data_IF_616197097651
#
_entry.id   IF_616197097651
#
_cell.length_a   1.000
_cell.length_b   1.000
_cell.length_c   1.000
_cell.angle_alpha   90.00
_cell.angle_beta   90.00
_cell.angle_gamma   90.00
#
_symmetry.space_group_name_H-M   'P 1'
#
loop_
_entity.id
_entity.type
_entity.pdbx_description
1 polymer ?
#
# COMPACT_ATOMS: atom_id res chain seq x y z
N UNK A 1 -20.20 -7.72 -9.44
CA UNK A 1 -19.99 -8.34 -7.96
C UNK A 1 -19.67 -9.78 -8.05
N UNK A 2 -18.12 -9.82 -8.41
CA UNK A 2 -17.60 -10.98 -9.14
C UNK A 2 -16.43 -11.77 -7.86
N UNK A 3 -16.24 -11.07 -6.52
CA UNK A 3 -15.09 -10.99 -6.09
C UNK A 3 -14.46 -11.80 -6.01
N UNK A 4 -13.85 -11.34 -6.93
CA UNK A 4 -12.42 -12.23 -7.89
C UNK A 4 -11.02 -12.54 -6.80
N UNK A 5 -10.80 -11.58 -6.36
CA UNK A 5 -9.94 -11.20 -4.55
C UNK A 5 -10.22 -12.75 -4.46
N UNK A 6 -11.48 -13.41 -3.84
CA UNK A 6 -11.39 -14.18 -2.62
C UNK A 6 -11.08 -15.73 -3.81
N UNK A 7 -11.59 -15.49 -4.83
CA UNK A 7 -10.99 -16.68 -5.52
C UNK A 7 -9.71 -17.15 -5.91
N UNK A 8 -9.57 -15.65 -5.64
CA UNK A 8 -7.26 -15.73 -5.92
C UNK A 8 -6.86 -16.40 -4.94
N UNK A 9 -7.02 -15.54 -3.42
CA UNK A 9 -6.83 -16.42 -2.17
C UNK A 9 -7.16 -17.68 -2.00
N UNK A 10 -8.60 -17.97 -1.83
CA UNK A 10 -8.58 -19.17 -2.05
C UNK A 10 -7.68 -20.39 -3.03
N UNK A 11 -7.43 -20.08 -4.10
CA UNK A 11 -6.52 -20.89 -5.25
C UNK A 11 -5.28 -21.14 -4.57
N UNK A 12 -4.91 -19.51 -4.12
CA UNK A 12 -3.61 -19.50 -3.59
C UNK A 12 -3.13 -19.89 -2.01
N UNK A 13 -3.79 -20.23 -1.27
CA UNK A 13 -3.97 -20.87 -0.11
C UNK A 13 -3.99 -22.39 0.13
N UNK A 14 -4.83 -22.64 -1.33
CA UNK A 14 -5.41 -24.39 -1.84
C UNK A 14 -3.60 -24.87 -2.15
N UNK A 15 -2.76 -24.48 -2.88
CA UNK A 15 -2.13 -24.36 -4.27
C UNK A 15 -0.68 -24.42 -2.81
N UNK A 16 -1.35 -23.95 -1.70
CA UNK A 16 0.17 -23.42 -0.47
C UNK A 16 0.23 -24.76 0.40
N UNK A 17 -0.52 -25.75 0.73
CA UNK A 17 -1.43 -26.61 1.62
C UNK A 17 -1.07 -28.29 0.26
N UNK A 18 -1.09 -27.59 -0.69
CA UNK A 18 -0.69 -28.91 -1.47
C UNK A 18 0.24 -29.02 -1.58
N UNK A 19 1.20 -28.23 -1.76
CA UNK A 19 2.94 -28.13 -1.62
C UNK A 19 3.09 -28.29 0.11
N UNK A 20 2.93 -28.29 0.50
CA UNK A 20 3.13 -28.94 2.37
C UNK A 20 3.56 -27.35 3.12
N UNK A 21 3.33 -26.48 2.61
CA UNK A 21 3.65 -25.36 2.94
C UNK A 21 3.08 -25.17 4.66
N UNK A 22 3.38 -24.93 5.35
CA UNK A 22 3.03 -24.17 6.96
C UNK A 22 2.68 -22.92 7.34
N UNK A 23 3.17 -21.90 6.00
CA UNK A 23 3.01 -20.49 6.44
C UNK A 23 2.55 -19.86 5.12
N UNK A 24 1.79 -18.77 5.10
CA UNK A 24 1.35 -18.35 4.09
C UNK A 24 0.90 -16.57 4.52
N UNK A 25 1.87 -16.33 3.90
CA UNK A 25 2.56 -14.43 3.78
C UNK A 25 1.46 -13.73 3.19
N UNK A 26 0.61 -12.94 3.65
CA UNK A 26 -0.45 -11.98 2.96
C UNK A 26 0.66 -10.54 2.24
N UNK A 27 1.87 -10.24 2.77
CA UNK A 27 2.32 -9.29 2.75
C UNK A 27 1.69 -7.96 3.38
N UNK A 28 2.68 -7.00 3.29
CA UNK A 28 2.64 -5.50 4.60
C UNK A 28 0.93 -5.56 3.98
N UNK A 29 0.80 -4.73 4.86
CA UNK A 29 -1.12 -4.08 5.11
C UNK A 29 -1.07 -2.74 6.58
N UNK A 30 -1.43 -1.31 5.97
CA UNK A 30 -1.54 -0.47 7.07
C UNK A 30 -2.50 -0.98 8.05
N UNK A 31 -2.47 -0.92 9.17
CA UNK A 31 -2.89 -1.28 10.21
C UNK A 31 -4.79 -0.56 9.92
N UNK A 32 -5.83 -1.30 9.87
CA UNK A 32 -7.15 -0.40 10.48
C UNK A 32 -7.35 -0.63 8.67
N UNK A 33 -6.66 -0.39 7.53
CA UNK A 33 -7.52 -0.56 6.32
C UNK A 33 -8.44 -1.35 5.80
N UNK A 34 -8.73 -1.78 4.34
CA UNK A 34 -9.72 -2.28 3.96
C UNK A 34 -8.45 -3.98 3.54
N UNK A 35 -7.53 -4.00 3.00
CA UNK A 35 -6.51 -4.87 2.93
C UNK A 35 -6.14 -5.82 4.19
N UNK A 36 -6.08 -4.81 5.02
CA UNK A 36 -6.04 -5.20 6.58
C UNK A 36 -6.64 -6.32 6.91
N UNK A 37 -8.51 -5.72 7.37
CA UNK A 37 -9.58 -6.52 7.47
C UNK A 37 -9.93 -7.69 6.65
N UNK A 38 -9.49 -7.35 5.49
CA UNK A 38 -9.57 -8.83 4.55
C UNK A 38 -8.80 -9.38 4.49
N UNK A 39 -7.45 -9.82 4.91
CA UNK A 39 -6.44 -10.71 5.63
C UNK A 39 -6.83 -11.36 6.98
N UNK A 40 -7.27 -10.18 7.58
CA UNK A 40 -7.56 -10.58 9.17
C UNK A 40 -9.08 -11.95 8.85
N UNK A 41 -9.76 -11.95 7.61
CA UNK A 41 -11.33 -12.67 7.73
C UNK A 41 -10.06 -14.05 7.21
N UNK A 42 -9.23 -14.42 6.74
CA UNK A 42 -8.72 -15.70 6.39
C UNK A 42 -7.34 -16.36 7.35
N UNK A 43 -7.89 -15.54 8.79
CA UNK A 43 -7.39 -15.84 9.98
C UNK A 43 -5.59 -15.51 10.06
N UNK A 44 -5.42 -14.40 9.03
CA UNK A 44 -3.98 -14.10 9.38
C UNK A 44 -3.76 -13.14 10.38
N UNK A 45 -2.42 -13.89 10.71
CA UNK A 45 -2.03 -13.07 12.35
C UNK A 45 -1.00 -12.07 11.94
N UNK A 46 -0.87 -11.05 12.58
CA UNK A 46 -0.17 -9.63 12.63
C UNK A 46 1.26 -9.55 13.12
N UNK A 47 2.27 -9.50 12.47
CA UNK A 47 3.41 -9.16 12.77
C UNK A 47 3.77 -7.89 12.03
N UNK A 48 5.01 -7.12 13.38
CA UNK A 48 5.64 -5.89 13.18
C UNK A 48 6.15 -5.69 11.72
N UNK A 49 5.95 -5.08 11.03
CA UNK A 49 6.94 -4.45 9.95
C UNK A 49 7.84 -3.37 10.55
N UNK A 50 8.86 -3.58 10.69
CA UNK A 50 10.08 -2.46 11.41
C UNK A 50 10.36 -2.07 10.05
N UNK A 51 9.92 -0.96 10.24
CA UNK A 51 10.90 -0.04 8.55
C UNK A 51 12.36 0.78 9.38
N UNK A 52 13.26 0.30 8.68
CA UNK A 52 14.87 1.23 9.54
C UNK A 52 14.65 2.62 8.10
N UNK A 53 14.62 4.00 8.53
CA UNK A 53 14.79 5.09 7.80
C UNK A 53 15.98 5.47 8.07
N UNK A 54 17.10 6.44 7.03
CA UNK A 54 18.17 6.94 6.57
C UNK A 54 17.95 8.35 6.44
N UNK A 55 17.93 9.10 7.55
CA UNK A 55 17.60 10.68 6.73
C UNK A 55 19.08 11.29 7.21
N UNK A 56 19.72 12.23 6.06
CA UNK A 56 20.95 12.74 5.86
C UNK A 56 20.84 14.09 6.37
N UNK A 57 18.94 14.79 6.18
CA UNK A 57 18.82 16.31 6.55
C UNK A 57 17.66 15.83 6.72
N UNK A 58 17.22 16.26 8.35
CA UNK A 58 15.39 16.74 8.04
C UNK A 58 15.17 15.34 9.17
N UNK A 59 13.48 15.00 9.51
CA UNK A 59 12.78 14.72 10.18
C UNK A 59 12.55 13.36 9.92
N UNK A 60 12.67 12.19 10.32
CA UNK A 60 12.01 10.92 9.45
C UNK A 60 10.47 10.77 9.44
N UNK A 61 9.71 11.84 9.79
CA UNK A 61 8.32 11.92 9.94
C UNK A 61 7.87 12.61 8.49
N UNK A 62 8.66 13.09 7.67
CA UNK A 62 8.42 13.18 6.67
C UNK A 62 8.54 12.73 5.63
N UNK A 63 9.70 11.74 5.83
CA UNK A 63 9.54 10.14 4.68
C UNK A 63 8.22 9.90 4.49
N UNK A 64 7.01 9.56 5.76
CA UNK A 64 6.02 9.15 5.18
C UNK A 64 4.74 10.05 4.59
N UNK A 65 4.48 9.36 3.76
CA UNK A 65 2.80 10.04 2.89
C UNK A 65 1.83 10.24 3.47
N UNK A 66 1.98 9.44 5.02
CA UNK A 66 0.88 9.55 5.84
C UNK A 66 0.68 11.09 6.25
N UNK A 67 1.40 12.25 6.36
CA UNK A 67 1.80 12.92 7.39
C UNK A 67 0.96 14.22 6.82
N UNK A 68 0.10 14.11 6.16
CA UNK A 68 -0.61 15.20 6.03
C UNK A 68 -0.63 16.47 4.77
N UNK A 69 0.37 16.94 4.99
CA UNK A 69 1.32 18.10 4.44
C UNK A 69 1.16 18.07 2.68
N UNK A 70 0.87 17.11 2.40
CA UNK A 70 0.52 16.51 0.85
C UNK A 70 -1.30 16.86 0.72
N UNK A 71 -1.91 16.40 1.61
CA UNK A 71 -3.38 16.42 1.28
C UNK A 71 -3.88 17.49 0.97
N UNK A 72 -3.75 18.68 0.64
CA UNK A 72 -4.53 19.58 0.24
C UNK A 72 -3.81 19.78 -1.12
N UNK A 73 -2.54 19.78 -1.71
CA UNK A 73 -1.82 19.64 -2.60
C UNK A 73 -2.76 18.63 -3.86
N UNK A 74 -2.46 17.31 -2.59
CA UNK A 74 -3.55 16.15 -3.71
C UNK A 74 -4.98 16.38 -4.25
N UNK A 75 -5.71 17.29 -2.97
CA UNK A 75 -7.15 17.47 -3.11
C UNK A 75 -6.87 18.21 -5.06
N UNK A 76 -6.52 19.55 -4.80
CA UNK A 76 -6.32 20.31 -5.93
C UNK A 76 -5.80 19.31 -6.98
N UNK A 77 -4.83 18.67 -6.95
CA UNK A 77 -4.42 17.86 -8.13
C UNK A 77 -5.51 16.56 -8.41
N UNK A 78 -6.06 16.65 -8.33
CA UNK A 78 -7.31 15.60 -8.34
C UNK A 78 -8.75 16.25 -9.27
N UNK A 79 -8.46 17.59 -8.69
CA UNK A 79 -9.46 18.87 -9.70
C UNK A 79 -8.75 19.03 -11.04
N UNK A 80 -7.78 18.76 -11.46
CA UNK A 80 -7.03 19.72 -12.84
C UNK A 80 -7.98 18.66 -13.55
N UNK A 81 -7.95 19.26 -15.10
CA UNK A 81 -7.61 18.72 -16.15
C UNK A 81 -6.63 17.78 -16.84
N UNK A 82 -7.11 16.83 -17.28
CA UNK A 82 -6.23 15.59 -17.76
C UNK A 82 -4.70 16.23 -18.44
N UNK A 83 -5.25 17.38 -19.20
CA UNK A 83 -4.17 17.84 -20.20
C UNK A 83 -3.03 18.41 -19.33
N UNK A 84 -3.27 19.40 -17.94
CA UNK A 84 -2.42 19.45 -17.67
C UNK A 84 -1.32 19.21 -16.23
N UNK A 85 -1.98 17.89 -16.19
CA UNK A 85 -1.33 16.84 -15.61
C UNK A 85 -0.48 16.05 -16.09
N UNK A 86 -0.49 15.86 -17.43
CA UNK A 86 0.61 15.28 -18.08
C UNK A 86 1.30 16.20 -18.80
N UNK A 87 1.00 17.51 -18.64
CA UNK A 87 2.36 18.18 -18.90
C UNK A 87 3.52 18.45 -17.46
N UNK A 88 2.28 18.93 -16.31
CA UNK A 88 2.98 19.03 -15.39
C UNK A 88 4.19 17.65 -14.72
N UNK A 89 2.94 16.42 -14.16
CA UNK A 89 3.33 15.11 -13.40
C UNK A 89 4.56 14.52 -13.74
N UNK A 90 5.39 14.65 -14.92
CA UNK A 90 6.91 14.52 -14.90
C UNK A 90 7.64 14.71 -14.31
N UNK A 91 7.51 16.14 -14.23
CA UNK A 91 8.42 16.99 -14.18
C UNK A 91 8.65 16.98 -12.30
N UNK A 92 7.00 16.47 -11.66
CA UNK A 92 7.15 16.39 -10.45
C UNK A 92 7.51 14.95 -9.87
N UNK A 93 6.92 14.23 -10.66
CA UNK A 93 7.24 12.64 -10.15
C UNK A 93 8.72 12.67 -10.00
N UNK A 94 9.42 13.16 -10.62
CA UNK A 94 11.32 12.88 -10.82
C UNK A 94 11.78 13.39 -9.64
N UNK A 95 11.14 14.58 -8.55
CA UNK A 95 11.63 15.25 -7.54
C UNK A 95 11.05 14.04 -6.42
N UNK A 96 9.85 13.15 -6.70
CA UNK A 96 9.82 12.61 -5.23
C UNK A 96 10.38 11.18 -5.47
N UNK A 97 11.11 11.00 -4.06
CA UNK A 97 12.25 10.00 -3.87
C UNK A 97 11.62 8.34 -3.87
#
# INVERSE_FOLDING_TARGET
>A
HTSCNMLMYWHALQRSIELGQKAFDFGRSTPGCGTHRFKQQWGAEEFPAVWQYYSRQGKITDARPSGGKYDQMIRLWKKLPVWVTRLIGPTIVRGIP
#
